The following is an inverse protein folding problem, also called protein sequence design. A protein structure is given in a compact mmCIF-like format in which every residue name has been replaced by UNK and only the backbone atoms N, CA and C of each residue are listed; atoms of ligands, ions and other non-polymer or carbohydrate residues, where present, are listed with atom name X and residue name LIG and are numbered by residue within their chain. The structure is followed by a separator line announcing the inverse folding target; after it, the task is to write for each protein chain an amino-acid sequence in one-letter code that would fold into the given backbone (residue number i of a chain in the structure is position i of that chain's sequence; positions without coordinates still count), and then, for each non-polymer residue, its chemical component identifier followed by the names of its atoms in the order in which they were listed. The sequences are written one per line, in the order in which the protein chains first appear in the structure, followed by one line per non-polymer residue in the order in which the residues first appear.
data_IF_717291054010
#
_entry.id   IF_717291054010
#
_cell.length_a   1.000
_cell.length_b   1.000
_cell.length_c   1.000
_cell.angle_alpha   90.00
_cell.angle_beta   90.00
_cell.angle_gamma   90.00
#
_symmetry.space_group_name_H-M   'P 1'
#
loop_
_entity.id
_entity.type
_entity.pdbx_description
1 polymer ?
#
# COMPACT_ATOMS: atom_id res chain seq x y z
N UNK A 1 -4.14 -16.46 15.96
CA UNK A 1 -2.76 -16.46 15.84
C UNK A 1 -2.72 -17.46 14.39
N UNK A 2 -2.91 -18.52 14.37
CA UNK A 2 -2.89 -20.10 13.35
C UNK A 2 -3.75 -18.90 11.93
N UNK A 3 -5.09 -18.42 12.05
CA UNK A 3 -5.58 -18.04 10.80
C UNK A 3 -4.60 -17.28 9.93
N UNK A 4 -3.76 -15.94 10.45
CA UNK A 4 -3.10 -14.89 10.44
C UNK A 4 -1.90 -15.45 10.11
N UNK A 5 -1.16 -16.36 10.57
CA UNK A 5 -0.17 -16.98 9.51
C UNK A 5 -0.07 -17.81 8.86
N UNK A 6 -1.23 -18.25 8.25
CA UNK A 6 -1.80 -19.28 7.16
C UNK A 6 -2.21 -18.14 5.77
N UNK A 7 -2.93 -17.07 6.68
CA UNK A 7 -3.34 -16.31 5.29
C UNK A 7 -2.09 -15.58 4.97
N UNK A 8 -0.78 -15.63 5.33
CA UNK A 8 0.47 -14.81 5.44
C UNK A 8 1.92 -15.30 4.46
N UNK A 9 1.19 -16.90 5.05
CA UNK A 9 2.32 -18.14 4.45
C UNK A 9 2.62 -17.95 3.02
N UNK A 10 1.59 -17.54 1.57
CA UNK A 10 1.65 -17.64 0.52
C UNK A 10 2.85 -16.64 -0.20
N UNK A 11 2.65 -15.13 0.56
CA UNK A 11 2.87 -14.19 0.68
C UNK A 11 4.79 -14.27 0.85
N UNK A 12 5.03 -15.11 2.04
CA UNK A 12 6.28 -15.17 2.51
C UNK A 12 6.99 -16.52 1.97
N UNK A 13 6.26 -17.48 1.08
CA UNK A 13 6.55 -18.42 0.25
C UNK A 13 7.26 -17.46 -1.18
N UNK A 14 6.02 -16.89 -1.51
CA UNK A 14 6.77 -15.85 -2.63
C UNK A 14 8.13 -15.13 -2.48
N UNK A 15 8.07 -14.34 -1.30
CA UNK A 15 9.67 -13.26 -0.92
C UNK A 15 10.66 -14.52 -0.81
N UNK A 16 10.37 -15.55 -0.34
CA UNK A 16 11.84 -16.65 0.01
C UNK A 16 12.20 -17.08 -1.27
N UNK A 17 11.07 -17.60 -2.26
CA UNK A 17 11.50 -17.89 -3.69
C UNK A 17 11.98 -16.97 -4.56
N UNK A 18 11.48 -15.51 -4.36
CA UNK A 18 12.13 -14.69 -4.47
C UNK A 18 13.93 -14.01 -4.37
N UNK A 19 13.97 -14.13 -3.38
CA UNK A 19 15.19 -14.26 -2.90
C UNK A 19 16.69 -15.42 -2.91
N UNK A 20 15.20 -16.92 -3.06
CA UNK A 20 16.32 -17.63 -3.15
C UNK A 20 16.75 -17.56 -5.04
N UNK A 21 15.94 -17.07 -5.86
CA UNK A 21 16.03 -16.43 -7.53
C UNK A 21 16.82 -15.23 -7.42
N UNK A 22 16.76 -14.42 -6.47
CA UNK A 22 18.03 -13.25 -6.36
C UNK A 22 19.60 -13.48 -6.32
N UNK A 23 19.36 -14.40 -5.23
CA UNK A 23 20.85 -14.99 -4.86
C UNK A 23 21.23 -15.75 -6.24
N UNK A 24 20.76 -16.42 -6.86
CA UNK A 24 21.30 -17.63 -8.04
C UNK A 24 21.42 -16.67 -9.46
N UNK A 25 20.35 -16.01 -9.76
CA UNK A 25 20.18 -14.72 -10.89
C UNK A 25 19.88 -13.46 -11.04
N UNK A 26 20.57 -12.80 -11.80
CA UNK A 26 20.42 -11.50 -11.95
C UNK A 26 19.48 -10.96 -12.53
N UNK A 27 18.66 -10.92 -11.70
CA UNK A 27 17.27 -10.72 -12.58
C UNK A 27 16.64 -9.39 -12.23
N UNK A 28 16.42 -8.73 -13.11
CA UNK A 28 16.23 -7.09 -13.32
C UNK A 28 14.58 -6.58 -12.52
N UNK A 29 14.74 -6.15 -11.67
CA UNK A 29 13.49 -5.75 -10.86
C UNK A 29 12.98 -4.97 -11.22
N UNK A 30 13.52 -3.72 -12.28
CA UNK A 30 12.75 -3.27 -13.04
C UNK A 30 12.00 -3.45 -13.80
N UNK A 31 12.40 -4.59 -14.99
CA UNK A 31 11.50 -5.22 -15.68
C UNK A 31 10.35 -5.89 -14.93
N UNK A 32 10.25 -6.38 -13.60
CA UNK A 32 9.51 -7.18 -13.30
C UNK A 32 8.75 -6.00 -12.42
N UNK A 33 8.65 -5.08 -12.03
CA UNK A 33 8.06 -3.56 -11.38
C UNK A 33 7.13 -2.85 -12.33
N UNK A 34 7.86 -3.16 -13.60
CA UNK A 34 7.30 -2.60 -15.15
C UNK A 34 5.84 -3.23 -15.33
N UNK A 35 6.58 -4.69 -15.32
CA UNK A 35 5.28 -5.36 -15.96
C UNK A 35 4.07 -4.82 -14.39
N UNK A 36 4.08 -5.28 -13.28
CA UNK A 36 2.95 -4.99 -11.95
C UNK A 36 2.77 -3.96 -12.31
N UNK A 37 3.29 -2.18 -12.65
CA UNK A 37 2.55 -1.17 -12.59
C UNK A 37 1.95 -1.00 -13.45
N UNK A 38 2.24 -1.36 -14.88
CA UNK A 38 1.64 -0.70 -16.01
C UNK A 38 1.02 -1.71 -16.41
N UNK A 39 0.68 -3.31 -16.19
CA UNK A 39 0.41 -4.07 -17.05
C UNK A 39 -1.02 -4.82 -15.53
N UNK A 40 -0.24 -5.15 -14.81
CA UNK A 40 -0.95 -5.83 -14.03
C UNK A 40 -1.81 -4.88 -12.98
N UNK A 41 -1.16 -4.04 -11.91
CA UNK A 41 -2.35 -3.05 -11.29
C UNK A 41 -3.23 -2.33 -11.68
N UNK A 42 -2.96 -1.65 -13.16
CA UNK A 42 -4.38 -1.50 -13.38
C UNK A 42 -5.54 -2.11 -13.97
N UNK A 43 -5.44 -3.45 -13.66
CA UNK A 43 -6.48 -3.95 -13.94
C UNK A 43 -7.25 -4.24 -12.91
N UNK A 44 -6.38 -4.96 -11.68
CA UNK A 44 -6.57 -4.87 -10.25
C UNK A 44 -7.54 -3.59 -9.73
N UNK A 45 -6.85 -2.25 -10.21
CA UNK A 45 -7.52 -1.32 -9.23
C UNK A 45 -8.75 -1.01 -10.01
N UNK A 46 -8.80 -1.50 -11.74
CA UNK A 46 -10.31 -1.01 -12.47
C UNK A 46 -10.78 -1.93 -11.72
N UNK A 47 -10.93 -3.10 -11.71
CA UNK A 47 -12.01 -4.14 -10.88
C UNK A 47 -12.17 -3.93 -9.48
N UNK A 48 -11.52 -3.36 -8.48
CA UNK A 48 -12.00 -2.58 -7.15
C UNK A 48 -12.62 -1.86 -7.19
N UNK A 49 -12.67 -0.75 -7.76
CA UNK A 49 -13.42 0.26 -8.29
C UNK A 49 -14.54 -0.16 -8.71
N UNK A 50 -14.82 -0.97 -9.97
CA UNK A 50 -15.95 -1.17 -10.38
C UNK A 50 -17.01 -1.94 -9.23
N UNK A 51 -16.00 -2.99 -8.64
CA UNK A 51 -17.08 -3.64 -7.21
C UNK A 51 -17.76 -2.79 -6.42
N UNK A 52 -16.34 -1.78 -6.08
CA UNK A 52 -16.88 -0.57 -4.52
C UNK A 52 -18.32 -0.53 -4.93
N UNK A 53 -19.32 -0.74 -3.51
CA UNK A 53 -20.51 0.17 -4.04
C UNK A 53 -20.35 1.70 -3.98
N UNK A 54 -20.97 2.61 -4.85
CA UNK A 54 -20.77 4.12 -4.79
C UNK A 54 -21.94 4.45 -4.08
N UNK A 55 -22.91 4.16 -2.59
CA UNK A 55 -23.45 4.68 -1.99
C UNK A 55 -23.19 5.20 -0.54
N UNK A 56 -23.92 5.83 0.43
CA UNK A 56 -23.78 6.49 1.92
C UNK A 56 -22.24 6.60 2.16
N UNK A 57 -22.28 5.69 3.52
CA UNK A 57 -20.60 5.38 4.06
C UNK A 57 -19.92 4.47 2.86
N UNK A 58 -20.00 3.85 2.36
CA UNK A 58 -19.00 3.11 1.39
C UNK A 58 -18.06 3.85 0.62
N UNK A 59 -18.73 5.35 0.31
CA UNK A 59 -17.90 6.27 -0.67
C UNK A 59 -17.38 6.71 0.15
N UNK A 60 -17.15 7.08 1.98
CA UNK A 60 -16.76 7.73 2.70
C UNK A 60 -15.34 7.51 2.89
N UNK A 61 -15.48 5.86 3.17
CA UNK A 61 -14.03 5.25 3.15
C UNK A 61 -12.91 5.59 2.50
N UNK A 62 -13.07 5.17 0.99
CA UNK A 62 -11.99 5.41 -0.07
C UNK A 62 -11.25 6.83 0.33
N UNK A 63 -12.11 7.64 0.50
CA UNK A 63 -12.12 9.39 0.45
C UNK A 63 -11.46 9.57 1.86
N UNK A 64 -12.00 9.09 3.09
CA UNK A 64 -11.02 9.03 4.62
C UNK A 64 -9.64 8.27 3.96
N UNK A 65 -9.49 7.33 3.88
CA UNK A 65 -8.39 6.54 3.77
C UNK A 65 -7.47 7.01 2.80
N UNK A 66 -7.87 7.76 1.80
CA UNK A 66 -7.13 8.78 0.80
C UNK A 66 -6.86 9.90 1.76
N UNK A 67 -7.80 10.66 2.20
CA UNK A 67 -7.21 12.14 3.37
C UNK A 67 -5.93 11.55 4.17
N UNK A 68 -5.70 10.24 4.63
CA UNK A 68 -5.29 9.82 5.59
C UNK A 68 -3.86 9.62 5.26
N UNK A 69 -3.65 8.60 4.02
CA UNK A 69 -2.71 8.35 3.31
C UNK A 69 -1.54 9.60 2.57
N UNK A 70 -2.53 10.25 2.63
CA UNK A 70 -2.31 12.17 1.96
C UNK A 70 -1.20 12.98 2.47
N UNK A 71 -2.13 13.32 4.19
CA UNK A 71 -1.40 14.07 4.70
C UNK A 71 -0.78 13.50 5.19
N UNK A 72 -0.65 11.44 6.01
CA UNK A 72 0.21 11.31 6.28
C UNK A 72 1.84 11.76 5.88
N UNK A 73 1.42 11.61 4.12
CA UNK A 73 2.75 11.63 2.94
C UNK A 73 3.18 13.18 3.42
N UNK A 74 2.86 14.37 3.56
CA UNK A 74 3.20 15.44 3.59
C UNK A 74 3.21 15.63 5.02
N UNK A 75 2.71 15.25 5.84
CA UNK A 75 3.59 15.82 7.45
C UNK A 75 4.78 15.07 7.57
N UNK A 76 4.86 13.65 6.96
CA UNK A 76 6.20 13.28 7.03
C UNK A 76 7.00 13.47 6.76
N UNK A 77 6.92 14.01 4.96
CA UNK A 77 8.02 14.86 4.22
C UNK A 77 8.12 16.26 5.05
N UNK A 78 7.73 16.88 5.77
CA UNK A 78 7.84 17.93 6.73
C UNK A 78 8.66 17.38 8.00
N UNK A 79 8.10 16.40 8.11
CA UNK A 79 9.03 16.03 9.50
C UNK A 79 10.49 15.64 9.25
N UNK A 80 10.32 15.02 8.33
CA UNK A 80 11.84 13.86 7.20
C UNK A 80 12.56 15.21 7.37
N UNK A 81 12.45 16.08 6.71
CA UNK A 81 13.35 17.09 6.33
C UNK A 81 13.91 18.08 7.34
N UNK A 82 13.13 18.10 8.68
CA UNK A 82 13.94 18.57 10.04
C UNK A 82 14.51 17.32 10.65
N UNK A 83 14.53 16.25 10.55
CA UNK A 83 15.30 15.39 11.24
C UNK A 83 16.29 14.08 10.20
N UNK A 84 16.41 14.58 8.86
CA UNK A 84 17.04 13.65 8.04
C UNK A 84 17.62 14.91 7.20
N UNK A 85 19.32 14.88 6.89
CA UNK A 85 19.78 16.02 5.59
C UNK A 85 19.86 15.38 4.87
N UNK A 86 19.72 14.11 4.28
CA UNK A 86 19.67 13.36 2.87
C UNK A 86 18.87 13.39 2.24
N UNK A 87 18.31 14.15 1.30
CA UNK A 87 17.33 14.65 0.35
C UNK A 87 16.81 13.28 0.08
N UNK A 88 17.21 12.20 -0.67
CA UNK A 88 16.52 11.06 -1.03
C UNK A 88 15.77 10.03 0.12
N UNK A 89 16.71 10.18 1.60
CA UNK A 89 16.30 9.35 2.26
C UNK A 89 15.00 10.31 2.80
N UNK A 90 14.57 11.60 3.11
CA UNK A 90 13.14 12.43 3.25
C UNK A 90 12.10 12.17 2.03
N UNK A 91 12.80 12.05 0.71
CA UNK A 91 11.61 11.88 -0.21
C UNK A 91 11.15 10.04 0.16
N UNK A 92 11.98 9.01 0.21
CA UNK A 92 11.70 7.99 0.75
C UNK A 92 10.49 7.62 1.79
N UNK A 93 10.78 8.77 3.13
CA UNK A 93 10.01 8.85 4.11
C UNK A 93 8.71 9.30 3.67
N UNK A 94 8.82 10.11 2.58
CA UNK A 94 7.41 10.68 2.59
C UNK A 94 6.75 9.33 1.90
N UNK A 95 7.10 8.90 0.67
CA UNK A 95 6.61 7.95 0.17
C UNK A 95 6.04 6.48 0.88
N UNK A 96 6.88 6.50 1.71
CA UNK A 96 6.40 5.19 2.34
C UNK A 96 5.62 5.60 3.49
N UNK A 97 5.42 6.77 3.67
CA UNK A 97 3.96 7.18 4.78
C UNK A 97 2.87 7.14 4.16
N UNK A 98 2.75 7.39 2.51
CA UNK A 98 1.64 7.65 1.47
C UNK A 98 0.29 6.71 1.59
N UNK A 99 1.13 5.12 2.04
CA UNK A 99 0.44 3.93 2.26
C UNK A 99 0.68 2.85 3.53
N UNK A 100 -0.14 1.90 2.90
CA UNK A 100 0.29 1.07 3.91
C UNK A 100 -0.06 -0.83 3.29
N UNK A 101 0.96 -1.66 3.08
CA UNK A 101 0.82 -2.85 2.48
C UNK A 101 -0.77 -3.60 2.82
N UNK A 102 -1.70 -3.28 2.41
CA UNK A 102 -2.99 -3.64 2.24
C UNK A 102 -3.44 -4.64 1.33
N UNK A 103 -2.79 -4.91 0.41
CA UNK A 103 -3.55 -6.45 -0.46
C UNK A 103 -2.50 -7.04 0.10
N UNK A 104 -1.01 -7.26 0.12
CA UNK A 104 0.03 -8.73 0.63
C UNK A 104 -0.43 -9.14 1.93
N UNK A 105 -0.26 -8.06 3.14
CA UNK A 105 -0.12 -8.04 4.62
C UNK A 105 -1.34 -7.97 4.79
N UNK A 106 -2.41 -6.52 4.60
CA UNK A 106 -3.51 -5.73 5.29
C UNK A 106 -4.86 -7.01 4.88
N UNK A 107 -4.78 -7.81 3.77
CA UNK A 107 -5.64 -8.38 3.30
C UNK A 107 -5.83 -9.95 4.70
N UNK A 108 -4.89 -10.60 4.67
CA UNK A 108 -4.47 -11.71 5.37
C UNK A 108 -4.78 -11.18 6.94
N UNK A 109 -4.24 -10.14 7.30
CA UNK A 109 -4.71 -9.40 8.44
C UNK A 109 -6.28 -9.50 8.76
N UNK A 110 -6.84 -8.85 7.68
CA UNK A 110 -8.35 -8.35 7.88
C UNK A 110 -9.48 -9.74 7.94
N UNK A 111 -8.65 -10.58 6.85
CA UNK A 111 -9.42 -12.01 7.07
C UNK A 111 -9.74 -12.78 8.47
N UNK A 112 -8.30 -12.58 8.95
CA UNK A 112 -8.00 -13.12 10.23
C UNK A 112 -8.95 -12.65 11.69
N UNK A 113 -9.02 -10.98 11.51
CA UNK A 113 -9.56 -10.28 12.49
C UNK A 113 -11.07 -9.61 12.22
N UNK A 114 -11.35 -9.01 11.04
CA UNK A 114 -12.34 -8.92 10.85
C UNK A 114 -13.97 -9.77 10.36
N UNK A 115 -15.20 -9.71 10.89
CA UNK A 115 -16.31 -10.07 10.10
C UNK A 115 -16.24 -10.07 8.66
N UNK A 116 -16.80 -11.70 8.08
CA UNK A 116 -16.73 -11.68 6.76
C UNK A 116 -17.32 -10.19 6.13
N UNK A 117 -18.80 -9.98 6.19
CA UNK A 117 -19.05 -8.90 6.15
C UNK A 117 -18.34 -7.53 6.20
N UNK A 118 -17.28 -7.17 6.67
CA UNK A 118 -16.55 -5.91 6.67
C UNK A 118 -15.76 -5.92 5.85
N UNK A 119 -15.19 -7.29 5.09
CA UNK A 119 -14.08 -7.42 4.59
C UNK A 119 -14.39 -6.76 2.89
N UNK A 120 -15.49 -6.46 2.27
CA UNK A 120 -15.93 -5.63 1.18
C UNK A 120 -15.53 -4.49 1.27
N UNK A 121 -15.62 -3.61 2.71
CA UNK A 121 -15.21 -2.46 3.48
C UNK A 121 -13.69 -2.47 3.59
N UNK A 122 -13.03 -2.89 4.16
CA UNK A 122 -12.08 -3.10 3.83
C UNK A 122 -11.56 -2.75 2.60
N UNK A 123 -11.73 -3.47 1.90
CA UNK A 123 -11.22 -3.71 0.14
C UNK A 123 -11.13 -2.34 -0.26
N UNK A 124 -12.81 -1.54 -0.25
CA UNK A 124 -12.86 -0.20 -0.77
C UNK A 124 -12.20 0.65 -0.43
N UNK A 125 -12.16 0.71 1.43
CA UNK A 125 -11.03 1.65 2.27
C UNK A 125 -9.56 1.54 1.43
N UNK A 126 -9.55 -0.03 1.00
CA UNK A 126 -8.17 0.22 0.55
C UNK A 126 -7.76 1.07 -0.60
N UNK A 127 -9.14 1.01 -1.29
CA UNK A 127 -9.02 1.80 -2.82
C UNK A 127 -8.05 3.14 -2.83
N UNK A 128 -8.55 3.87 -1.55
CA UNK A 128 -8.32 5.44 -1.39
C UNK A 128 -6.57 5.33 -0.83
N UNK A 129 -6.07 4.55 -0.02
CA UNK A 129 -4.94 4.39 0.15
C UNK A 129 -4.00 4.02 -0.48
N UNK A 130 -4.47 3.12 -2.05
CA UNK A 130 -4.05 2.63 -3.40
C UNK A 130 -3.67 3.70 -4.23
N UNK A 131 -4.46 4.80 -3.94
CA UNK A 131 -4.28 6.01 -4.91
C UNK A 131 -3.59 7.27 -4.35
N UNK A 132 -3.71 7.38 -2.84
CA UNK A 132 -2.97 8.24 -2.22
C UNK A 132 -1.31 7.45 -2.95
N UNK A 133 -1.20 6.36 -2.28
CA UNK A 133 0.15 6.06 -3.00
C UNK A 133 0.89 6.17 -4.09
N UNK A 134 -0.62 5.83 -5.26
CA UNK A 134 -0.17 6.35 -6.71
C UNK A 134 0.36 7.66 -7.33
N UNK A 135 -0.32 8.52 -5.85
CA UNK A 135 -0.41 10.05 -6.29
C UNK A 135 1.58 10.34 -5.60
N UNK A 136 1.15 9.97 -4.09
CA UNK A 136 2.33 10.76 -3.41
C UNK A 136 3.41 9.78 -3.24
N UNK A 137 2.95 8.78 -3.42
CA UNK A 137 4.44 7.71 -2.85
C UNK A 137 5.37 7.70 -3.91
N UNK A 138 4.87 7.76 -5.32
CA UNK A 138 5.39 7.75 -6.64
C UNK A 138 5.59 9.07 -6.83
N UNK A 139 4.93 10.32 -6.51
CA UNK A 139 5.85 11.64 -7.36
C UNK A 139 7.43 11.99 -5.83
N UNK A 140 7.00 10.82 -4.72
CA UNK A 140 8.23 11.40 -4.03
C UNK A 140 9.11 11.01 -4.16
N UNK A 141 9.07 9.65 -4.59
CA UNK A 141 10.06 8.54 -5.26
C UNK A 141 10.75 9.74 -6.35
N UNK A 142 9.47 9.65 -7.53
CA UNK A 142 10.38 10.73 -8.54
C UNK A 142 11.05 11.77 -8.60
N UNK A 143 10.56 12.49 -7.29
CA UNK A 143 11.34 13.39 -7.27
C UNK A 143 13.21 13.24 -6.51
N UNK A 144 13.47 12.24 -6.50
CA UNK A 144 14.76 12.22 -7.06
C UNK A 144 15.29 12.24 -7.84
N UNK A 145 14.89 11.59 -8.98
CA UNK A 145 15.45 11.53 -10.56
C UNK A 145 14.68 13.02 -11.05
N UNK A 146 13.68 13.63 -10.79
CA UNK A 146 13.22 14.43 -11.90
C UNK A 146 12.85 15.92 -11.14
N UNK A 147 12.42 16.67 -12.02
CA UNK A 147 12.08 18.18 -11.26
C UNK A 147 10.32 17.82 -11.07
N UNK A 148 10.40 18.99 -10.03
CA UNK A 148 8.87 18.39 -9.41
C UNK A 148 7.51 18.46 -10.83
N UNK A 149 7.61 19.02 -12.05
CA UNK A 149 7.01 19.38 -12.63
C UNK A 149 7.11 17.89 -13.79
N UNK A 150 8.47 17.44 -14.05
CA UNK A 150 8.40 16.15 -14.53
C UNK A 150 7.60 14.77 -13.62
N UNK A 151 7.81 14.84 -12.40
CA UNK A 151 7.45 14.07 -11.42
C UNK A 151 6.07 13.97 -11.30
N UNK A 152 5.51 15.19 -11.58
CA UNK A 152 4.02 15.17 -11.86
C UNK A 152 3.23 14.55 -12.96
N UNK A 153 3.88 15.09 -14.27
CA UNK A 153 3.54 14.83 -15.43
C UNK A 153 3.56 12.61 -15.28
N UNK A 154 4.46 12.48 -14.21
CA UNK A 154 4.99 10.79 -14.58
C UNK A 154 3.45 10.63 -13.66
N UNK A 155 3.22 10.88 -12.72
CA UNK A 155 1.62 10.35 -11.54
C UNK A 155 1.39 10.53 -12.77
N UNK A 156 0.57 11.54 -13.08
CA UNK A 156 -0.43 11.82 -14.38
C UNK A 156 -0.84 10.43 -15.26
N UNK A 157 0.50 10.23 -15.87
CA UNK A 157 0.59 9.18 -16.65
C UNK A 157 0.72 7.28 -16.20
N UNK A 158 0.54 7.98 -14.73
CA UNK A 158 0.16 6.16 -14.24
C UNK A 158 -1.09 5.61 -14.63
N UNK A 159 -0.81 4.34 -15.35
CA UNK A 159 -1.90 3.77 -15.94
C UNK A 159 -2.78 3.24 -14.70
N UNK A 160 -2.68 2.99 -13.51
CA UNK A 160 -3.51 2.65 -12.30
C UNK A 160 -4.61 4.04 -12.02
N UNK A 161 -4.30 5.16 -12.55
CA UNK A 161 -5.29 6.59 -12.15
C UNK A 161 -5.81 6.77 -12.92
N UNK A 162 -5.57 6.38 -14.39
CA UNK A 162 -6.34 5.92 -15.58
C UNK A 162 -7.31 5.18 -15.46
N UNK A 163 -7.01 3.56 -14.75
CA UNK A 163 -7.63 2.43 -14.72
C UNK A 163 -8.96 2.98 -13.54
N UNK A 164 -8.69 3.66 -12.12
CA UNK A 164 -9.94 4.60 -11.51
C UNK A 164 -10.53 5.28 -12.13
N UNK A 165 -10.03 6.73 -12.55
CA UNK A 165 -10.91 7.40 -13.60
C UNK A 165 -11.92 7.16 -14.46
N UNK A 166 -11.22 5.55 -15.34
CA UNK A 166 -12.19 4.77 -16.49
C UNK A 166 -13.31 4.29 -15.47
N UNK A 167 -12.68 3.30 -14.37
CA UNK A 167 -13.75 2.65 -13.88
C UNK A 167 -14.86 3.39 -13.09
N UNK A 168 -14.53 4.84 -12.33
CA UNK A 168 -15.63 5.93 -12.32
C UNK A 168 -16.49 6.21 -13.11
N UNK A 169 -15.55 6.46 -14.33
CA UNK A 169 -16.75 6.94 -15.82
C UNK A 169 -17.67 5.94 -15.83
N UNK A 170 -17.43 4.53 -15.75
CA UNK A 170 -18.14 3.78 -16.22
C UNK A 170 -19.13 3.46 -15.41
N UNK A 171 -19.34 3.66 -13.86
CA UNK A 171 -20.21 3.63 -13.14
C UNK A 171 -20.73 4.52 -12.72
N UNK A 172 -20.82 5.36 -13.61
CA UNK A 172 -21.55 6.80 -13.14
C UNK A 172 -22.19 6.95 -14.54
N UNK A 173 -22.13 6.36 -16.28
CA UNK A 173 -22.71 6.05 -17.74
C UNK A 173 -23.68 5.16 -17.92
N UNK A 174 -23.36 3.75 -17.60
CA UNK A 174 -24.10 2.58 -17.75
C UNK A 174 -23.72 1.46 -16.58
N UNK A 175 -24.49 0.28 -16.46
CA UNK A 175 -25.12 -0.67 -15.88
C UNK A 175 -23.32 -1.79 -15.78
N UNK A 176 -22.72 -1.95 -14.66
CA UNK A 176 -21.28 -2.87 -14.85
C UNK A 176 -21.66 -3.77 -14.35
N UNK A 177 -22.72 -4.74 -14.42
CA UNK A 177 -22.54 -5.81 -13.98
C UNK A 177 -22.14 -6.63 -15.40
N UNK A 178 -22.42 -6.87 -16.30
CA UNK A 178 -21.49 -7.43 -17.41
C UNK A 178 -20.06 -6.97 -17.59
N UNK A 179 -20.33 -6.11 -17.44
CA UNK A 179 -18.38 -5.55 -17.25
C UNK A 179 -17.73 -6.12 -16.26
N UNK A 180 -18.47 -5.88 -15.23
CA UNK A 180 -17.80 -6.99 -13.84
C UNK A 180 -17.78 -8.20 -14.34
N UNK A 181 -18.80 -9.09 -15.03
CA UNK A 181 -18.92 -10.69 -14.82
C UNK A 181 -17.57 -10.91 -16.35
N UNK A 182 -17.58 -10.13 -17.03
CA UNK A 182 -16.75 -10.57 -18.66
C UNK A 182 -15.08 -10.23 -17.67
N UNK A 183 -15.03 -9.27 -16.54
CA UNK A 183 -13.43 -9.38 -16.52
C UNK A 183 -12.64 -10.13 -15.15
N UNK A 184 -14.18 -10.37 -14.56
CA UNK A 184 -13.91 -10.88 -13.30
C UNK A 184 -12.68 -12.34 -13.47
N UNK A 185 -12.54 -13.15 -14.51
CA UNK A 185 -11.33 -13.99 -14.75
C UNK A 185 -10.09 -13.34 -14.86
N UNK A 186 -10.28 -12.56 -15.47
CA UNK A 186 -8.83 -11.72 -15.86
C UNK A 186 -8.16 -11.28 -14.64
N UNK A 187 -9.10 -10.42 -13.75
CA UNK A 187 -8.89 -9.86 -13.04
C UNK A 187 -8.19 -10.36 -11.66
N UNK A 188 -9.31 -11.61 -11.81
CA UNK A 188 -9.02 -12.80 -10.41
C UNK A 188 -6.95 -12.89 -10.74
N UNK A 189 -6.68 -13.46 -12.07
CA UNK A 189 -5.72 -14.04 -12.23
C UNK A 189 -4.33 -12.85 -11.88
N UNK A 190 -4.58 -11.47 -12.40
CA UNK A 190 -4.27 -10.02 -12.75
C UNK A 190 -3.71 -9.84 -10.79
N UNK A 191 -4.71 -10.33 -9.81
CA UNK A 191 -4.94 -10.16 -8.25
C UNK A 191 -3.86 -11.37 -7.78
N UNK A 192 -3.60 -12.40 -8.28
CA UNK A 192 -3.00 -13.57 -8.45
C UNK A 192 -1.57 -13.14 -8.42
N UNK A 193 -1.06 -13.14 -9.93
CA UNK A 193 -0.33 -12.29 -9.99
C UNK A 193 0.97 -11.31 -9.45
N UNK A 194 -0.38 -10.23 -9.13
CA UNK A 194 0.07 -8.86 -8.11
C UNK A 194 0.64 -9.47 -6.92
N UNK A 195 -0.09 -10.27 -6.27
CA UNK A 195 0.97 -10.77 -4.81
C UNK A 195 1.44 -11.36 -5.05
N UNK A 196 1.79 -12.53 -5.94
CA UNK A 196 3.14 -13.32 -6.00
C UNK A 196 4.65 -12.48 -6.41
N UNK A 197 4.30 -11.43 -7.85
CA UNK A 197 5.55 -11.11 -8.14
C UNK A 197 5.75 -9.87 -7.35
N UNK A 198 4.76 -9.28 -6.52
CA UNK A 198 4.91 -7.61 -5.44
C UNK A 198 5.81 -8.68 -4.52
N UNK A 199 5.81 -9.79 -4.25
CA UNK A 199 5.59 -9.93 -3.15
C UNK A 199 7.73 -11.14 -3.56
N UNK A 200 7.70 -11.60 -4.50
CA UNK A 200 8.54 -12.07 -4.84
C UNK A 200 10.17 -10.78 -5.40
N UNK A 201 9.22 -9.59 -5.87
CA UNK A 201 10.15 -8.52 -6.59
C UNK A 201 10.74 -8.48 -4.75
N UNK A 202 10.38 -8.09 -3.78
CA UNK A 202 11.16 -7.96 -2.30
C UNK A 202 11.59 -9.14 -2.11
N UNK A 203 12.18 -9.84 -2.40
CA UNK A 203 12.92 -10.92 -2.11
C UNK A 203 13.51 -11.05 -2.86
N UNK A 204 13.33 -10.75 -4.04
CA UNK A 204 14.87 -10.91 -5.44
C UNK A 204 15.55 -9.36 -4.94
N UNK A 205 14.80 -8.28 -4.38
CA UNK A 205 16.24 -7.48 -3.84
C UNK A 205 16.71 -7.54 -2.91
N UNK A 206 16.52 -8.49 -2.19
CA UNK A 206 17.06 -8.64 -0.38
C UNK A 206 17.59 -10.34 -1.02
N UNK A 207 17.86 -10.83 -2.06
CA UNK A 207 18.79 -11.31 -2.69
C UNK A 207 19.66 -11.16 -3.23
N UNK A 208 19.70 -10.23 -3.94
CA UNK A 208 20.85 -9.42 -4.79
C UNK A 208 21.77 -8.71 -3.99
N UNK A 209 20.91 -7.87 -2.79
CA UNK A 209 21.68 -7.50 -2.22
C UNK A 209 23.19 -7.84 -1.47
N UNK A 210 24.11 -7.63 -1.48
CA UNK A 210 25.14 -7.97 -1.03
C UNK A 210 25.52 -8.00 0.76
N UNK A 211 24.40 -6.79 1.30
CA UNK A 211 24.94 -6.51 2.55
C UNK A 211 23.28 -5.71 2.83
N UNK A 212 22.69 -6.27 3.93
CA UNK A 212 21.65 -5.48 4.75
C UNK A 212 22.30 -4.48 5.29
N UNK A 213 21.70 -3.31 4.54
CA UNK A 213 21.95 -1.77 4.32
C UNK A 213 20.82 -1.13 5.31
N UNK A 214 20.68 -1.47 6.54
CA UNK A 214 19.76 -0.55 7.48
C UNK A 214 20.39 0.93 7.81
N UNK A 215 19.93 1.47 7.66
CA UNK A 215 19.84 2.80 8.29
C UNK A 215 18.74 3.36 9.59
N UNK A 216 19.26 3.06 10.85
CA UNK A 216 18.38 3.12 12.21
C UNK A 216 17.56 4.26 12.06
N UNK A 217 18.37 5.52 11.90
CA UNK A 217 17.62 6.67 11.81
C UNK A 217 16.41 6.91 11.37
N UNK A 218 16.53 6.49 9.73
CA UNK A 218 15.43 6.10 8.46
C UNK A 218 14.22 5.44 9.09
N UNK A 219 14.87 3.77 9.42
CA UNK A 219 13.77 2.99 9.60
C UNK A 219 12.64 3.50 11.00
N UNK A 220 13.98 4.10 11.80
CA UNK A 220 12.60 4.62 13.52
C UNK A 220 11.84 5.62 12.75
N UNK A 221 12.18 6.33 11.83
CA UNK A 221 11.44 7.55 11.44
C UNK A 221 10.48 7.14 10.45
N UNK A 222 10.82 6.40 9.48
CA UNK A 222 9.20 5.56 8.89
C UNK A 222 8.60 4.50 9.89
N UNK A 223 9.24 4.13 10.91
CA UNK A 223 8.52 3.38 11.77
C UNK A 223 7.21 4.03 12.52
N UNK A 224 7.82 5.22 12.84
CA UNK A 224 7.18 6.51 13.95
C UNK A 224 5.74 6.67 13.03
N UNK A 225 6.39 7.39 11.73
CA UNK A 225 5.37 7.80 10.36
C UNK A 225 4.56 6.93 9.84
N UNK A 226 4.67 5.93 10.23
CA UNK A 226 4.10 4.47 9.54
C UNK A 226 3.03 4.09 10.19
N UNK A 227 3.14 4.13 11.85
CA UNK A 227 2.71 3.28 12.58
C UNK A 227 1.70 4.63 13.63
N UNK A 228 2.58 5.46 14.09
CA UNK A 228 2.46 6.75 15.06
C UNK A 228 1.73 7.45 14.52
N UNK A 229 2.18 8.27 13.72
CA UNK A 229 1.51 9.48 12.77
C UNK A 229 0.25 8.76 12.45
N UNK A 230 1.11 8.27 11.36
CA UNK A 230 -0.98 7.39 10.95
C UNK A 230 -1.79 6.83 11.83
N UNK A 231 -1.77 6.32 12.98
CA UNK A 231 -2.71 6.44 13.89
C UNK A 231 -3.22 7.28 14.44
N UNK A 232 -2.51 8.39 14.83
CA UNK A 232 -2.82 9.58 15.09
C UNK A 232 -3.71 10.41 14.32
N UNK A 233 -3.43 10.33 13.06
CA UNK A 233 -4.49 10.78 11.94
C UNK A 233 -5.65 9.84 11.86
N UNK A 234 -5.33 8.74 11.46
CA UNK A 234 -6.60 8.16 12.15
C UNK A 234 -7.93 8.31 12.88
N UNK A 235 -7.21 8.10 14.41
CA UNK A 235 -7.88 8.67 15.47
C UNK A 235 -8.53 10.12 15.55
N UNK A 236 -7.66 11.34 14.91
CA UNK A 236 -8.11 12.33 14.78
C UNK A 236 -9.48 12.37 13.58
N UNK A 237 -9.39 12.13 12.38
CA UNK A 237 -10.01 11.69 11.62
C UNK A 237 -11.68 11.57 11.84
N UNK A 238 -11.15 10.26 12.61
CA UNK A 238 -12.92 9.71 13.20
C UNK A 238 -13.43 10.43 14.60
N UNK A 239 -12.40 11.14 15.31
CA UNK A 239 -13.11 11.83 16.27
C UNK A 239 -13.54 13.16 15.33
N UNK A 240 -13.32 13.88 14.56
CA UNK A 240 -13.63 14.95 14.12
C UNK A 240 -14.82 14.02 13.07
N UNK A 241 -15.08 13.26 12.19
CA UNK A 241 -15.85 12.80 11.98
C UNK A 241 -17.08 12.53 12.61
N UNK A 242 -17.10 11.63 13.53
CA UNK A 242 -17.79 11.93 14.88
C UNK A 242 -18.61 12.95 15.31
N UNK A 243 -18.23 14.03 15.42
CA UNK A 243 -18.09 15.51 16.05
C UNK A 243 -19.16 15.97 14.96
N UNK A 244 -18.31 15.98 13.72
CA UNK A 244 -19.11 17.31 12.54
C UNK A 244 -20.07 16.51 11.64
N UNK A 245 -19.78 14.98 11.19
CA UNK A 245 -20.41 14.55 9.96
C UNK A 245 -21.07 13.53 10.12
N UNK A 246 -19.99 12.45 10.93
CA UNK A 246 -20.68 11.00 11.19
C UNK A 246 -21.28 9.82 9.87
N UNK A 247 -20.30 10.36 9.15
CA UNK A 247 -20.47 10.04 7.58
C UNK A 247 -19.92 7.93 7.90
N UNK A 248 -18.69 8.08 8.87
CA UNK A 248 -18.36 6.45 8.78
C UNK A 248 -19.33 6.38 10.07
N UNK A 249 -19.62 5.37 10.20
CA UNK A 249 -20.49 4.26 11.45
C UNK A 249 -19.10 3.94 12.23
N UNK A 250 -19.36 3.41 13.49
CA UNK A 250 -18.42 3.37 14.20
C UNK A 250 -18.19 1.95 13.60
N UNK A 251 -18.54 0.52 13.17
CA UNK A 251 -18.67 -0.32 12.65
C UNK A 251 -17.44 -0.33 12.03
N UNK A 252 -17.18 0.35 11.03
CA UNK A 252 -16.20 0.40 10.39
C UNK A 252 -14.78 1.26 10.97
N UNK A 253 -14.72 1.91 12.13
CA UNK A 253 -13.58 2.16 13.11
C UNK A 253 -12.12 1.45 12.98
N UNK A 254 -13.03 0.22 13.18
CA UNK A 254 -11.48 -1.19 13.35
C UNK A 254 -10.72 -1.38 12.00
N UNK A 255 -11.76 -1.13 10.77
CA UNK A 255 -11.22 -0.88 9.26
C UNK A 255 -9.80 0.13 9.77
N UNK A 256 -10.03 0.98 10.05
CA UNK A 256 -8.95 1.85 9.93
C UNK A 256 -8.08 2.26 10.84
N UNK A 257 -8.42 1.55 12.11
CA UNK A 257 -7.48 1.40 12.94
C UNK A 257 -6.46 -0.01 12.26
N UNK A 258 -6.92 -1.23 11.65
CA UNK A 258 -6.48 -2.23 11.28
C UNK A 258 -5.39 -1.55 9.96
N UNK A 259 -5.75 -0.82 9.46
CA UNK A 259 -4.79 -0.44 8.90
C UNK A 259 -3.33 0.60 9.51
N UNK A 260 -3.31 1.28 10.40
CA UNK A 260 -2.49 2.00 11.54
C UNK A 260 -1.51 0.64 11.89
N UNK A 261 -1.88 -0.82 12.05
CA UNK A 261 -0.97 -2.01 11.85
C UNK A 261 -0.28 -2.57 10.98
N UNK A 262 -0.85 -1.75 9.83
CA UNK A 262 0.07 -2.42 8.52
C UNK A 262 1.13 -2.11 8.38
N UNK A 263 2.40 -2.78 7.82
CA UNK A 263 3.32 -2.36 7.53
C UNK A 263 3.61 -1.42 6.44
N UNK A 264 4.52 -0.74 5.77
CA UNK A 264 4.98 -0.21 4.69
C UNK A 264 4.51 -1.08 3.36
N UNK A 265 4.09 -0.56 2.59
CA UNK A 265 3.49 -0.96 1.08
C UNK A 265 5.01 -1.73 0.37
N UNK A 266 4.74 -2.90 -0.33
CA UNK A 266 6.10 -3.71 -0.89
C UNK A 266 5.94 -2.49 -2.34
N UNK A 267 4.95 -1.84 -2.77
CA UNK A 267 5.24 -0.75 -3.89
C UNK A 267 5.89 0.04 -4.07
N UNK A 268 6.36 0.81 -2.61
CA UNK A 268 7.46 1.61 -2.27
C UNK A 268 8.52 1.03 -3.30
N UNK A 269 8.88 -0.51 -2.97
CA UNK A 269 10.08 -0.78 -3.75
C UNK A 269 10.12 -0.59 -4.95
N UNK A 270 8.57 -1.05 -5.84
CA UNK A 270 8.72 -1.66 -6.81
C UNK A 270 8.75 0.17 -7.81
N UNK A 271 7.95 0.92 -7.38
CA UNK A 271 8.35 2.52 -7.81
C UNK A 271 10.17 2.90 -8.00
N UNK A 272 10.62 2.41 -6.67
CA UNK A 272 11.80 2.45 -6.86
C UNK A 272 12.64 2.14 -7.93
N UNK A 273 12.66 0.84 -7.79
CA UNK A 273 13.30 -0.24 -8.78
C UNK A 273 13.20 0.47 -10.70
N UNK A 274 11.73 0.67 -10.52
CA UNK A 274 11.05 1.01 -12.02
C UNK A 274 11.74 2.60 -12.51
N UNK A 275 11.53 3.38 -11.45
CA UNK A 275 12.28 4.83 -11.28
C UNK A 275 14.11 4.73 -11.04
N UNK A 276 14.26 3.85 -11.47
CA UNK A 276 15.84 3.35 -11.10
C UNK A 276 16.43 3.82 -9.71
N UNK A 277 15.76 3.78 -8.76
CA UNK A 277 16.49 3.73 -7.72
C UNK A 277 17.33 3.15 -6.86
N UNK A 278 18.00 3.20 -5.81
CA UNK A 278 18.82 2.08 -5.26
C UNK A 278 17.77 1.59 -4.32
N UNK A 279 18.09 0.03 -4.33
CA UNK A 279 16.75 -0.17 -3.52
C UNK A 279 16.88 -1.53 -2.34
N UNK A 280 18.42 -1.27 -1.89
CA UNK A 280 19.10 -1.58 -0.25
C UNK A 280 18.18 -1.43 0.81
N UNK A 281 18.25 0.21 0.82
CA UNK A 281 18.16 0.48 2.15
C UNK A 281 15.82 0.40 2.45
N UNK A 282 15.39 0.78 1.27
CA UNK A 282 13.93 0.49 0.64
C UNK A 282 13.53 -1.04 1.54
N UNK A 283 14.32 -1.92 0.21
CA UNK A 283 14.27 -3.58 0.97
C UNK A 283 14.20 -3.81 1.99
N UNK A 284 15.47 -3.15 2.74
CA UNK A 284 15.56 -4.15 4.01
C UNK A 284 15.01 -2.82 5.62
N UNK A 285 14.72 -2.04 4.91
CA UNK A 285 12.83 -1.13 5.91
C UNK A 285 11.91 -1.69 5.67
N UNK A 286 11.88 -2.49 4.50
CA UNK A 286 10.46 -2.74 4.27
C UNK A 286 10.17 -4.38 5.62
N UNK A 287 11.47 -4.89 5.33
CA UNK A 287 11.64 -6.13 6.15
C UNK A 287 11.34 -5.99 7.91
N UNK A 288 12.13 -5.06 7.78
CA UNK A 288 12.10 -4.30 9.26
C UNK A 288 10.44 -4.13 9.89
N UNK A 289 9.37 -3.19 8.82
CA UNK A 289 8.54 -3.10 8.76
C UNK A 289 7.57 -3.78 9.15
N UNK A 290 7.41 -4.84 8.15
CA UNK A 290 7.03 -6.47 8.03
C UNK A 290 7.19 -7.04 9.68
N UNK A 291 8.49 -6.73 10.13
CA UNK A 291 8.08 -7.47 11.12
C UNK A 291 8.09 -6.87 12.66
N UNK A 292 7.73 -5.44 12.59
CA UNK A 292 7.04 -4.84 13.63
C UNK A 292 5.62 -4.84 13.24
N UNK A 293 4.75 -4.69 12.27
CA UNK A 293 3.70 -4.97 11.79
C UNK A 293 2.86 -6.78 12.42
N UNK A 294 3.90 -7.64 12.65
CA UNK A 294 3.71 -8.76 12.50
C UNK A 294 2.96 -8.71 14.13
N UNK A 295 4.41 -8.41 15.07
CA UNK A 295 4.32 -8.32 16.65
C UNK A 295 3.35 -7.39 16.81
N UNK A 296 2.82 -5.84 16.38
CA UNK A 296 1.79 -4.97 16.16
C UNK A 296 0.48 -5.70 16.49
N UNK A 297 0.06 -6.16 15.12
CA UNK A 297 -0.67 -7.21 14.68
C UNK A 297 -1.09 -8.16 15.91
N UNK A 298 0.04 -9.04 16.06
CA UNK A 298 -0.05 -10.07 16.88
C UNK A 298 -0.75 -9.75 18.60
N UNK A 299 -0.09 -8.28 19.06
CA UNK A 299 -0.19 -8.04 19.85
C UNK A 299 -2.44 -7.26 20.02
N UNK A 300 -2.37 -7.03 19.03
CA UNK A 300 -3.42 -6.36 18.55
C UNK A 300 -5.42 -7.84 18.67
N UNK A 301 -4.34 -8.85 18.27
CA UNK A 301 -5.52 -9.90 17.87
C UNK A 301 -5.58 -10.56 19.91
N UNK A 302 -4.32 -10.77 20.77
CA UNK A 302 -4.15 -11.30 21.89
C UNK A 302 -4.68 -9.93 22.90
N UNK A 303 -4.89 -8.73 22.71
CA UNK A 303 -5.46 -8.08 23.52
C UNK A 303 -7.17 -7.84 23.65
N UNK A 304 -7.37 -8.77 22.41
CA UNK A 304 -9.12 -8.73 22.00
C UNK A 304 -9.82 -7.65 21.18
N UNK A 305 -8.64 -7.16 19.94
CA UNK A 305 -9.42 -6.38 18.54
C UNK A 305 -10.38 -6.55 18.13
N UNK A 306 -11.55 -6.65 19.08
CA UNK A 306 -12.43 -6.73 18.71
C UNK A 306 -13.34 -5.40 19.06
#
# INVERSE_FOLDING_TARGET
MNQLFLNLLPVLAACLAGWVLGKRQSLDIRTLGTIVIYAIAPVVNFDAVLKAPMAGAMLALPIATFIIGSANSLFSYALARRCISQNEQVLFVASAASSANTLYYGLGLALAVLPGAMISAFCVAAIGLSVSESIFGYYFLARNNFSWRSAVQRVVRLPVLSAVTLALLCKLTFPTEGVIATLAPLAGYCRGALILLGSMILGVALGQNQRFKLHPRLALLILLTRHLLFALLVITLLLLDNYFTRLIPETYHTIFLLFALMPIANNSLTFAATLGLATEAISSTIIVSNAVAIILASAAVYTGFN
#
